data_IF_314966202589
#
_entry.id   IF_314966202589
#
_cell.length_a   1.000
_cell.length_b   1.000
_cell.length_c   1.000
_cell.angle_alpha   90.00
_cell.angle_beta   90.00
_cell.angle_gamma   90.00
#
_symmetry.space_group_name_H-M   'P 1'
#
loop_
_entity.id
_entity.type
_entity.pdbx_description
1 polymer ?
#
# COMPACT_ATOMS: atom_id res chain seq x y z
N UNK A 1 10.77 -9.96 -11.97
CA UNK A 1 11.80 -9.56 -11.60
C UNK A 1 11.95 -9.29 -9.79
N UNK A 2 13.55 -9.64 -9.30
CA UNK A 2 13.44 -9.19 -7.71
C UNK A 2 13.60 -7.93 -8.04
N UNK A 3 12.97 -7.30 -7.12
CA UNK A 3 13.07 -5.74 -6.96
C UNK A 3 13.98 -5.46 -5.78
N UNK A 4 14.34 -4.55 -6.37
CA UNK A 4 15.92 -4.06 -4.86
C UNK A 4 15.49 -2.76 -4.60
N UNK A 5 16.11 -2.62 -3.19
CA UNK A 5 15.80 -1.21 -2.58
C UNK A 5 16.41 -0.26 -3.41
N UNK A 6 17.75 -0.24 -4.29
CA UNK A 6 18.06 0.56 -5.34
C UNK A 6 17.02 0.86 -6.23
N UNK A 7 16.60 0.25 -6.98
CA UNK A 7 16.06 0.56 -8.23
C UNK A 7 14.82 1.48 -7.33
N UNK A 8 14.09 0.83 -6.24
CA UNK A 8 13.24 1.79 -5.71
C UNK A 8 13.57 3.18 -5.44
N UNK A 9 14.59 3.66 -4.26
CA UNK A 9 15.44 4.80 -4.22
C UNK A 9 15.39 5.55 -5.46
N UNK A 10 16.00 4.97 -6.63
CA UNK A 10 16.12 5.39 -7.83
C UNK A 10 14.70 6.36 -8.44
N UNK A 11 13.82 4.93 -8.56
CA UNK A 11 12.67 5.41 -9.43
C UNK A 11 11.90 6.91 -8.35
N UNK A 12 12.20 6.57 -6.97
CA UNK A 12 11.17 7.83 -5.79
C UNK A 12 12.22 9.29 -6.19
N UNK A 13 13.08 9.12 -6.64
CA UNK A 13 14.43 10.17 -7.21
C UNK A 13 13.53 10.53 -8.58
N UNK A 14 13.73 9.73 -9.66
CA UNK A 14 13.53 10.57 -10.83
C UNK A 14 11.90 10.72 -11.05
N UNK A 15 11.36 10.32 -10.32
CA UNK A 15 9.72 10.60 -9.90
C UNK A 15 9.79 11.98 -9.36
N UNK A 16 10.86 12.29 -8.61
CA UNK A 16 10.69 13.81 -7.68
C UNK A 16 9.96 13.22 -6.47
N UNK A 17 9.63 12.01 -6.01
CA UNK A 17 8.87 11.65 -4.94
C UNK A 17 9.77 12.23 -3.47
N UNK A 18 9.17 12.14 -2.11
CA UNK A 18 10.00 12.12 -0.90
C UNK A 18 10.76 11.04 -1.04
N UNK A 19 11.86 11.17 -0.12
CA UNK A 19 12.02 10.35 0.54
C UNK A 19 12.94 10.63 2.09
N UNK A 20 11.92 10.34 2.71
CA UNK A 20 12.27 11.22 4.58
C UNK A 20 13.60 10.98 4.96
N UNK A 21 14.01 12.05 5.31
CA UNK A 21 15.24 11.72 6.06
C UNK A 21 15.43 12.20 7.62
N UNK A 22 16.44 11.26 8.29
CA UNK A 22 16.88 11.18 9.27
C UNK A 22 16.47 10.24 10.58
N UNK A 23 17.08 9.78 11.26
CA UNK A 23 17.15 8.33 11.95
C UNK A 23 15.29 7.88 12.45
N UNK A 24 15.04 7.20 12.21
CA UNK A 24 13.76 6.18 12.22
C UNK A 24 12.57 7.59 11.41
N UNK A 25 12.82 7.88 10.05
CA UNK A 25 12.10 8.82 9.82
C UNK A 25 11.58 7.99 8.72
N UNK A 26 10.00 7.23 8.45
CA UNK A 26 10.00 6.15 7.51
C UNK A 26 9.42 6.93 6.00
N UNK A 27 9.82 6.07 5.17
CA UNK A 27 9.36 6.00 3.75
C UNK A 27 8.60 4.81 3.78
N UNK A 28 7.75 4.62 3.49
CA UNK A 28 6.78 3.48 2.30
C UNK A 28 6.89 4.04 1.22
N UNK A 29 6.70 2.69 0.54
CA UNK A 29 6.72 2.30 -0.95
C UNK A 29 5.99 1.37 -1.46
N UNK A 30 5.07 1.55 -2.25
CA UNK A 30 4.20 0.29 -2.63
C UNK A 30 5.00 -0.15 -4.03
N UNK A 31 4.75 -0.85 -4.25
CA UNK A 31 5.80 -1.22 -6.10
C UNK A 31 4.55 -2.21 -6.33
N UNK A 32 3.40 -2.05 -7.43
CA UNK A 32 2.39 -2.42 -8.33
C UNK A 32 3.20 -3.05 -9.51
N UNK A 33 3.13 -4.87 -9.34
CA UNK A 33 3.25 -5.31 -9.90
C UNK A 33 2.94 -5.22 -11.64
N UNK A 34 3.52 -5.49 -12.61
CA UNK A 34 2.73 -5.48 -14.24
C UNK A 34 1.76 -6.31 -14.17
N UNK A 35 2.01 -7.72 -13.78
CA UNK A 35 0.77 -8.44 -13.46
C UNK A 35 -0.33 -8.49 -12.41
N UNK A 36 -1.29 -7.07 -13.03
CA UNK A 36 -2.34 -7.13 -12.19
C UNK A 36 -3.77 -7.90 -12.23
N UNK A 37 -3.81 -8.88 -13.02
CA UNK A 37 -4.40 -10.08 -13.06
C UNK A 37 -4.45 -10.83 -12.01
N UNK A 38 -3.11 -10.85 -11.40
CA UNK A 38 -2.46 -11.91 -10.06
C UNK A 38 -3.78 -13.11 -9.41
N UNK A 39 -4.33 -12.04 -8.70
CA UNK A 39 -5.15 -11.57 -7.36
C UNK A 39 -4.29 -12.74 -6.43
N UNK A 40 -3.11 -12.83 -6.13
CA UNK A 40 -2.34 -12.98 -5.17
C UNK A 40 -1.43 -11.87 -5.01
N UNK A 41 -0.84 -11.95 -3.56
CA UNK A 41 0.11 -10.97 -3.29
C UNK A 41 1.60 -11.09 -3.86
N UNK A 42 1.62 -10.31 -5.37
CA UNK A 42 2.76 -10.45 -6.07
C UNK A 42 3.51 -9.12 -6.35
N UNK A 43 2.41 -8.02 -5.43
CA UNK A 43 3.23 -6.65 -5.49
C UNK A 43 4.58 -6.39 -3.94
N UNK A 44 5.13 -5.40 -3.90
CA UNK A 44 6.02 -5.28 -2.95
C UNK A 44 5.52 -4.15 -2.09
N UNK A 45 5.78 -3.75 -0.73
CA UNK A 45 5.75 -3.34 0.10
C UNK A 45 7.06 -2.91 0.97
N UNK A 46 7.38 -1.48 0.41
CA UNK A 46 9.05 -1.05 0.74
C UNK A 46 8.96 -0.20 2.24
N UNK A 47 9.71 -0.31 2.99
CA UNK A 47 9.46 0.36 4.63
C UNK A 47 11.19 0.86 4.37
N UNK A 48 11.43 2.09 4.10
CA UNK A 48 12.75 2.48 3.75
C UNK A 48 13.12 4.03 5.00
N UNK A 49 14.21 3.50 5.94
CA UNK A 49 14.64 4.82 6.94
C UNK A 49 16.04 4.50 7.14
N UNK A 50 16.61 5.70 8.16
CA UNK A 50 18.46 5.11 8.31
C UNK A 50 17.98 5.80 9.55
N UNK A 51 18.83 4.35 10.14
CA UNK A 51 19.86 4.71 11.61
C UNK A 51 21.28 5.08 11.87
N UNK A 52 21.30 5.70 12.47
CA UNK A 52 22.73 6.00 12.75
C UNK A 52 23.66 6.45 11.24
N UNK A 53 23.27 7.42 10.75
CA UNK A 53 23.65 7.37 8.97
C UNK A 53 23.39 6.27 8.00
N UNK A 54 23.19 4.80 8.61
CA UNK A 54 22.97 3.47 7.81
C UNK A 54 22.03 3.72 7.13
N UNK A 55 21.56 3.31 6.20
CA UNK A 55 20.40 3.13 5.74
C UNK A 55 19.56 1.37 5.65
N UNK A 56 18.45 1.16 6.09
CA UNK A 56 17.44 0.03 6.43
C UNK A 56 16.30 0.15 5.58
N UNK A 57 16.16 -0.76 4.91
CA UNK A 57 15.00 -1.57 4.32
C UNK A 57 14.26 -2.12 4.55
N UNK A 58 12.96 -2.89 4.98
CA UNK A 58 12.09 -3.80 4.73
C UNK A 58 11.81 -4.26 2.92
N UNK A 59 11.49 -5.33 2.83
CA UNK A 59 9.96 -5.45 1.66
C UNK A 59 9.17 -6.74 1.99
N UNK A 60 8.26 -5.88 2.04
CA UNK A 60 7.12 -7.27 2.32
C UNK A 60 6.17 -7.32 1.56
N UNK A 61 5.64 -9.07 1.00
CA UNK A 61 4.49 -9.51 -0.04
C UNK A 61 3.01 -8.77 0.02
N UNK A 62 3.47 -8.05 -0.27
CA UNK A 62 1.36 -7.19 -0.35
C UNK A 62 0.17 -7.88 -1.53
N UNK A 63 -0.65 -6.83 -1.60
CA UNK A 63 -1.18 -6.61 -2.72
C UNK A 63 -1.67 -5.05 -2.76
N UNK A 64 -1.94 -4.37 -3.75
CA UNK A 64 -1.97 -3.00 -3.69
C UNK A 64 -3.68 -2.67 -4.88
N UNK A 65 -3.56 -3.99 -5.49
CA UNK A 65 -4.92 -4.09 -5.96
C UNK A 65 -6.00 -4.31 -5.24
N UNK A 66 -7.44 -4.44 -5.75
CA UNK A 66 -8.40 -5.34 -4.78
C UNK A 66 -8.13 -6.48 -5.38
N UNK A 67 -9.06 -7.21 -4.69
CA UNK A 67 -9.18 -9.07 -5.38
C UNK A 67 -10.14 -9.16 -5.65
N UNK A 68 -10.09 -10.53 -7.04
CA UNK A 68 -11.33 -10.55 -8.00
C UNK A 68 -12.68 -10.30 -7.64
N UNK A 69 -12.38 -11.01 -6.56
CA UNK A 69 -14.09 -10.52 -5.74
C UNK A 69 -14.30 -9.31 -5.88
N UNK A 70 -13.99 -8.37 -5.06
CA UNK A 70 -14.83 -7.41 -5.25
C UNK A 70 -14.92 -6.83 -6.96
N UNK A 71 -13.61 -7.42 -7.88
CA UNK A 71 -13.43 -6.58 -9.18
C UNK A 71 -15.12 -6.60 -9.76
N UNK A 72 -15.06 -8.40 -9.75
CA UNK A 72 -16.73 -8.87 -10.13
C UNK A 72 -18.04 -8.49 -8.87
N UNK A 73 -17.25 -8.13 -8.26
CA UNK A 73 -18.23 -7.76 -7.01
C UNK A 73 -18.21 -6.40 -6.42
N UNK A 74 -18.65 -5.05 -7.03
CA UNK A 74 -18.17 -3.63 -6.30
C UNK A 74 -18.87 -3.38 -4.87
N UNK A 75 -18.17 -3.25 -4.15
CA UNK A 75 -19.16 -2.28 -2.83
C UNK A 75 -19.73 -1.27 -3.03
N UNK A 76 -19.05 -0.61 -4.06
CA UNK A 76 -19.59 1.21 -3.87
C UNK A 76 -20.29 0.79 -5.83
N UNK A 77 -21.51 1.59 -6.26
CA UNK A 77 -22.26 1.72 -7.24
C UNK A 77 -21.26 2.60 -8.07
N UNK A 78 -20.46 3.18 -8.43
CA UNK A 78 -19.79 3.80 -9.19
C UNK A 78 -18.46 2.46 -9.85
N UNK A 79 -18.30 1.90 -8.64
CA UNK A 79 -17.37 0.52 -9.15
C UNK A 79 -15.97 0.33 -7.69
N UNK A 80 -15.48 -1.09 -7.99
CA UNK A 80 -14.13 -0.94 -6.98
C UNK A 80 -12.98 -0.16 -7.16
N UNK A 81 -12.53 0.33 -6.11
CA UNK A 81 -11.82 1.27 -5.55
C UNK A 81 -10.62 0.87 -6.27
N UNK A 82 -9.74 1.31 -7.34
CA UNK A 82 -7.99 0.80 -7.70
C UNK A 82 -7.37 2.12 -7.32
N UNK A 83 -6.36 2.20 -5.66
CA UNK A 83 -5.79 3.13 -6.06
C UNK A 83 -4.57 3.53 -6.90
N UNK A 84 -4.37 4.80 -7.34
CA UNK A 84 -3.66 5.35 -8.16
C UNK A 84 -2.63 5.61 -8.39
N UNK A 85 -1.44 5.01 -8.79
CA UNK A 85 0.09 5.16 -8.41
C UNK A 85 0.29 6.41 -8.64
N UNK A 86 1.39 7.08 -7.20
CA UNK A 86 1.71 8.27 -6.81
C UNK A 86 1.68 9.00 -5.96
N UNK A 87 2.40 9.63 -5.41
CA UNK A 87 2.90 10.34 -4.00
C UNK A 87 1.39 11.15 -2.89
N UNK A 88 1.07 9.99 -1.86
CA UNK A 88 -0.19 10.32 -1.65
C UNK A 88 0.59 11.12 0.55
N UNK A 89 0.21 12.21 0.07
CA UNK A 89 1.23 12.82 1.36
C UNK A 89 0.09 12.90 2.71
N UNK A 90 0.95 12.21 3.38
CA UNK A 90 -0.04 12.35 5.23
C UNK A 90 -1.46 11.41 4.78
N UNK A 91 -1.75 10.59 4.06
CA UNK A 91 -2.65 9.83 3.43
C UNK A 91 -3.40 8.87 4.97
N UNK A 92 -2.04 7.94 5.53
CA UNK A 92 -2.38 7.49 6.50
C UNK A 92 -1.99 7.87 8.01
N UNK A 93 -3.02 7.34 8.92
CA UNK A 93 -2.25 7.71 10.43
C UNK A 93 -2.06 5.97 11.14
N UNK A 94 -1.78 5.61 12.38
CA UNK A 94 -1.75 4.43 13.22
C UNK A 94 -3.50 4.58 13.45
N UNK A 95 -4.42 3.92 12.96
CA UNK A 95 -5.57 3.99 13.86
C UNK A 95 -5.89 2.61 14.06
N UNK A 96 -7.14 2.40 14.08
CA UNK A 96 -8.01 0.68 13.85
C UNK A 96 -8.40 0.38 12.86
N UNK A 97 -8.04 -0.42 12.10
CA UNK A 97 -9.41 -1.46 11.03
C UNK A 97 -9.94 -1.78 11.56
N UNK A 98 -11.53 -1.22 10.82
CA UNK A 98 -12.70 -2.00 11.55
C UNK A 98 -13.19 -1.84 13.21
N UNK A 99 -11.93 -1.12 13.75
CA UNK A 99 -12.47 -0.69 15.26
C UNK A 99 -11.65 -2.18 15.83
N UNK A 100 -11.04 -2.94 15.31
CA UNK A 100 -10.45 -4.53 15.52
C UNK A 100 -9.06 -4.52 15.83
N UNK A 101 -8.36 -3.91 15.33
CA UNK A 101 -7.04 -4.05 15.33
C UNK A 101 -6.27 -2.62 15.02
N UNK A 102 -4.98 -2.67 15.16
CA UNK A 102 -4.18 -1.26 14.98
C UNK A 102 -3.23 -1.80 13.55
N UNK A 103 -3.51 -0.50 12.46
CA UNK A 103 -3.23 -1.03 10.98
C UNK A 103 -3.21 0.89 11.10
N UNK A 104 -2.64 1.12 9.46
CA UNK A 104 -2.58 2.31 8.66
C UNK A 104 -3.91 2.85 8.19
N UNK A 105 -4.82 3.62 8.85
CA UNK A 105 -5.92 3.81 8.22
C UNK A 105 -6.06 5.07 7.61
N UNK A 106 -7.11 5.37 6.66
CA UNK A 106 -6.90 6.62 5.86
C UNK A 106 -7.51 8.14 6.41
N UNK A 107 -6.63 9.19 6.39
CA UNK A 107 -7.21 10.38 6.98
C UNK A 107 -6.20 11.57 6.08
N UNK A 108 -6.04 11.23 5.00
CA UNK A 108 -5.96 12.02 3.75
C UNK A 108 -6.54 11.49 2.67
N UNK A 109 -7.28 12.24 1.98
CA UNK A 109 -7.65 12.31 0.41
C UNK A 109 -6.66 11.71 -0.47
N UNK A 110 -7.29 10.46 -0.99
CA UNK A 110 -6.71 9.82 -2.09
C UNK A 110 -7.09 9.93 -3.23
N UNK A 111 -6.58 9.58 -4.62
CA UNK A 111 -7.24 9.44 -6.19
C UNK A 111 -7.51 8.28 -6.30
N UNK A 112 -8.46 7.13 -6.54
CA UNK A 112 -8.66 5.92 -7.10
C UNK A 112 -9.00 6.08 -8.55
N UNK A 113 -8.92 4.73 -9.91
CA UNK A 113 -10.21 4.68 -10.32
C UNK A 113 -11.27 3.80 -10.13
N UNK A 114 -12.62 4.05 -10.41
CA UNK A 114 -13.94 3.45 -10.00
C UNK A 114 -14.16 2.58 -11.51
N UNK A 115 -14.18 1.20 -11.16
CA UNK A 115 -14.23 0.23 -12.14
C UNK A 115 -15.44 -0.60 -12.06
N UNK A 116 -16.43 -0.04 -13.07
CA UNK A 116 -17.68 -0.71 -12.76
C UNK A 116 -17.91 -1.68 -14.10
N UNK A 117 -16.92 -2.22 -14.62
CA UNK A 117 -17.36 -3.54 -15.45
C UNK A 117 -17.71 -4.79 -15.45
N UNK A 118 -17.56 -4.92 -13.83
CA UNK A 118 -17.51 -5.90 -13.21
C UNK A 118 -16.87 -7.14 -13.84
N UNK A 119 -15.71 -7.19 -14.00
CA UNK A 119 -15.03 -8.49 -15.04
C UNK A 119 -13.96 -8.42 -13.63
N UNK A 120 -13.17 -9.49 -14.25
CA UNK A 120 -11.80 -10.04 -13.12
C UNK A 120 -10.57 -8.77 -13.09
N UNK A 121 -10.37 -8.26 -14.68
CA UNK A 121 -9.43 -7.62 -14.94
C UNK A 121 -9.63 -6.43 -14.52
N UNK A 122 -8.74 -5.12 -14.25
CA UNK A 122 -8.71 -3.74 -14.12
C UNK A 122 -8.53 -2.66 -14.75
N UNK A 123 -9.30 -1.94 -15.00
CA UNK A 123 -9.75 -0.82 -15.94
C UNK A 123 -9.11 0.79 -15.43
N UNK A 124 -7.75 1.01 -16.11
CA UNK A 124 -7.16 1.90 -15.96
C UNK A 124 -7.56 3.32 -16.53
N UNK A 125 -8.89 3.28 -17.42
CA UNK A 125 -9.46 3.84 -18.29
C UNK A 125 -10.61 4.44 -17.38
N UNK A 126 -10.70 3.71 -16.10
CA UNK A 126 -12.53 3.98 -14.96
C UNK A 126 -12.22 5.67 -14.79
N UNK A 127 -13.59 5.62 -14.43
CA UNK A 127 -13.76 7.47 -13.80
C UNK A 127 -12.20 7.34 -12.18
N UNK A 128 -12.55 8.58 -12.50
CA UNK A 128 -11.58 9.30 -11.38
C UNK A 128 -12.11 9.55 -10.30
N UNK A 129 -11.88 9.48 -9.01
CA UNK A 129 -12.56 9.98 -7.96
C UNK A 129 -11.28 10.20 -6.48
N UNK A 130 -11.23 11.30 -5.92
CA UNK A 130 -10.87 11.67 -5.20
C UNK A 130 -11.67 11.61 -3.63
N UNK A 131 -10.74 11.34 -2.54
CA UNK A 131 -11.92 11.49 -1.05
C UNK A 131 -11.38 9.95 -0.05
N UNK A 132 -12.62 9.78 0.71
CA UNK A 132 -12.54 9.38 1.84
C UNK A 132 -12.64 7.90 1.16
N UNK A 133 -12.56 6.66 1.16
CA UNK A 133 -12.83 5.65 0.81
C UNK A 133 -12.51 4.39 1.95
N UNK A 134 -11.50 4.62 2.37
CA UNK A 134 -11.36 3.57 3.66
C UNK A 134 -10.10 2.52 2.92
N UNK A 135 -9.55 3.53 1.93
CA UNK A 135 -7.81 2.59 1.76
C UNK A 135 -7.60 2.78 2.64
N UNK A 136 -7.15 1.18 3.81
CA UNK A 136 -6.16 1.81 4.41
C UNK A 136 -4.67 0.56 3.80
N UNK A 137 -3.87 0.41 5.15
CA UNK A 137 -3.28 -0.49 4.77
C UNK A 137 -3.02 -1.77 6.07
N UNK A 138 -3.31 -2.72 6.03
CA UNK A 138 -3.78 -3.88 6.83
C UNK A 138 -3.21 -5.22 6.72
N UNK A 139 -3.32 -6.73 7.30
CA UNK A 139 -2.68 -7.46 6.97
C UNK A 139 -4.09 -8.47 6.44
N UNK A 140 -3.85 -9.32 5.86
CA UNK A 140 -4.99 -10.42 5.30
C UNK A 140 -5.14 -10.91 6.49
N UNK A 141 -4.90 -12.30 6.38
CA UNK A 141 -5.27 -13.39 7.73
C UNK A 141 -4.38 -13.18 8.72
N UNK A 142 -5.18 -12.74 9.87
CA UNK A 142 -4.46 -12.70 11.65
C UNK A 142 -3.09 -13.70 11.75
N UNK A 143 -3.12 -15.03 11.72
CA UNK A 143 -2.95 -15.89 11.69
C UNK A 143 -2.33 -16.62 10.97
N UNK A 144 -1.68 -16.54 9.68
CA UNK A 144 -1.37 -17.53 8.72
C UNK A 144 -1.09 -16.75 7.56
N UNK A 145 -0.02 -17.05 6.94
CA UNK A 145 0.23 -15.87 5.41
C UNK A 145 -1.12 -16.37 4.60
N UNK A 146 -1.63 -15.61 3.94
CA UNK A 146 -2.27 -15.58 3.08
C UNK A 146 -2.06 -16.01 1.48
N UNK A 147 -2.54 -16.39 0.73
CA UNK A 147 -1.65 -16.35 -0.71
C UNK A 147 -2.31 -15.75 -1.88
N UNK A 148 -3.79 -16.21 -1.60
CA UNK A 148 -4.92 -15.37 -2.75
C UNK A 148 -5.55 -14.18 -1.51
N UNK A 149 -5.76 -13.03 -2.67
CA UNK A 149 -6.45 -11.80 -2.31
C UNK A 149 -7.70 -12.08 -2.12
N UNK A 150 -8.56 -11.87 -2.90
CA UNK A 150 -10.19 -12.33 -2.90
C UNK A 150 -10.70 -10.84 -2.02
N UNK A 151 -11.27 -11.55 -0.96
CA UNK A 151 -12.01 -10.27 -0.21
C UNK A 151 -11.17 -10.06 0.77
N UNK A 152 -10.16 -9.88 0.89
CA UNK A 152 -9.10 -9.25 1.46
C UNK A 152 -8.88 -7.95 1.29
N UNK A 153 -8.95 -7.59 -0.40
CA UNK A 153 -8.66 -6.16 -0.79
C UNK A 153 -10.29 -5.19 -1.37
N UNK A 154 -10.47 -4.46 -0.62
CA UNK A 154 -11.84 -4.08 -1.97
C UNK A 154 -10.72 -3.04 -2.66
N UNK A 155 -9.56 -2.36 -2.23
CA UNK A 155 -9.16 -1.35 -2.76
C UNK A 155 -7.96 -1.10 -1.85
N UNK A 156 -7.85 -1.56 -0.87
CA UNK A 156 -6.45 -1.24 0.52
C UNK A 156 -5.60 -1.91 0.46
N UNK A 157 -4.13 -1.44 0.57
CA UNK A 157 -3.34 -2.29 0.43
C UNK A 157 -2.74 -2.85 1.55
N UNK A 158 -2.79 -4.53 1.02
CA UNK A 158 -3.08 -5.09 2.11
C UNK A 158 -1.86 -6.33 2.47
N UNK A 159 -0.87 -6.47 3.14
CA UNK A 159 0.12 -7.66 3.50
C UNK A 159 -0.28 -8.91 3.48
N UNK A 160 0.23 -9.60 3.14
CA UNK A 160 -0.03 -11.28 2.95
C UNK A 160 -0.20 -11.90 3.90
N UNK A 161 1.13 -11.61 4.90
CA UNK A 161 2.02 -12.22 6.18
C UNK A 161 1.46 -11.42 7.28
N UNK A 162 0.84 -11.79 8.47
CA UNK A 162 0.39 -11.43 9.68
C UNK A 162 1.75 -10.91 10.67
N UNK A 163 2.72 -12.15 10.57
CA UNK A 163 4.33 -11.50 10.73
C UNK A 163 4.73 -10.64 10.20
N UNK A 164 5.02 -10.33 9.24
CA UNK A 164 5.56 -9.02 8.44
C UNK A 164 4.50 -7.66 8.56
N UNK A 165 3.64 -7.92 8.71
CA UNK A 165 2.54 -6.85 9.09
C UNK A 165 2.55 -6.44 10.70
N UNK A 166 3.08 -7.18 11.65
CA UNK A 166 3.92 -6.94 12.84
C UNK A 166 4.81 -6.71 13.31
N UNK A 167 5.80 -6.58 11.97
CA UNK A 167 6.71 -5.43 11.94
C UNK A 167 7.02 -4.66 11.25
N UNK A 168 5.84 -4.38 10.24
CA UNK A 168 5.73 -3.00 10.00
C UNK A 168 5.16 -2.35 10.80
N UNK A 169 4.02 -2.42 11.68
CA UNK A 169 3.52 -1.81 12.67
C UNK A 169 4.53 -1.66 13.73
N UNK A 170 5.03 -2.29 14.61
CA UNK A 170 6.29 -2.19 15.03
C UNK A 170 7.40 -0.94 14.77
N UNK A 171 7.55 -1.14 13.26
CA UNK A 171 8.59 0.08 12.75
C UNK A 171 7.81 1.76 12.77
N UNK A 172 6.54 1.28 12.60
CA UNK A 172 6.05 2.04 12.13
C UNK A 172 5.41 3.06 14.11
N UNK A 173 5.30 2.26 14.75
CA UNK A 173 5.52 2.61 16.31
C UNK A 173 6.25 3.00 16.74
N UNK A 174 7.67 2.76 16.34
CA UNK A 174 9.10 3.55 16.57
C UNK A 174 9.48 4.77 16.05
N UNK A 175 9.37 5.20 14.68
CA UNK A 175 9.01 6.28 13.78
C UNK A 175 8.11 7.49 14.68
N UNK A 176 6.83 7.22 14.98
CA UNK A 176 5.96 7.67 15.65
C UNK A 176 6.11 8.37 16.99
N UNK A 177 7.36 7.63 17.72
CA UNK A 177 7.92 8.60 18.97
C UNK A 177 8.53 9.65 18.60
N UNK A 178 8.79 10.06 17.29
CA UNK A 178 10.00 10.81 17.03
C UNK A 178 9.02 12.19 15.96
N UNK A 179 8.42 11.01 14.98
CA UNK A 179 7.34 11.92 13.77
C UNK A 179 6.51 12.40 14.10
N UNK A 180 5.73 11.18 15.00
CA UNK A 180 4.04 11.17 15.34
C UNK A 180 3.42 9.68 14.46
N UNK A 181 1.88 9.85 14.19
CA UNK A 181 1.85 8.86 14.16
C UNK A 181 0.96 9.20 12.86
N UNK A 182 1.12 9.88 12.04
CA UNK A 182 0.95 10.24 10.52
C UNK A 182 2.10 9.87 9.48
N UNK A 183 1.63 9.27 8.00
CA UNK A 183 2.35 8.93 7.12
C UNK A 183 1.81 9.28 5.73
N UNK A 184 3.04 9.22 5.10
CA UNK A 184 2.57 9.48 3.91
C UNK A 184 2.75 8.04 3.01
N UNK A 185 2.46 7.64 2.04
CA UNK A 185 2.65 6.47 0.95
C UNK A 185 2.88 6.83 -0.57
N UNK A 186 4.00 6.16 -1.04
CA UNK A 186 3.82 6.44 -2.59
C UNK A 186 3.97 5.06 -2.83
N UNK A 187 3.03 5.15 -4.26
CA UNK A 187 2.81 3.82 -4.68
C UNK A 187 3.29 4.05 -6.06
N UNK A 188 4.03 3.50 -6.90
CA UNK A 188 5.18 2.97 -7.87
C UNK A 188 4.13 1.88 -8.50
N UNK A 189 4.87 1.87 -9.87
CA UNK A 189 4.15 0.44 -10.82
C UNK A 189 5.97 0.19 -11.21
N UNK A 190 5.62 -1.38 -11.71
CA UNK A 190 7.00 -2.16 -11.31
C UNK A 190 8.02 -1.49 -13.17
N UNK A 191 6.88 -0.59 -14.11
CA UNK A 191 7.18 0.21 -14.99
C UNK A 191 8.13 1.47 -14.72
N UNK A 192 7.62 1.99 -13.64
CA UNK A 192 8.42 3.10 -13.55
C UNK A 192 10.03 2.87 -12.20
N UNK A 193 10.10 1.47 -12.21
CA UNK A 193 11.43 0.84 -11.30
C UNK A 193 12.67 1.51 -12.36
#
# INVERSE_FOLDING_TARGET
>A
MEITTKAVLDALKKHDYPVFKGDWNITLVGVRSSDTDANTFNDRFFVLFTVDGKQHAYDFACTTDPGVYYREHPINVDGTAWLMPGHHAGCWEIGYHQGKYKALVQRGEMTVYRDNDGDATLDEKANKETGYFGINCHHANPNTLSVQVDKWSAGCQVLADPVDFALLMALLNKSAQKYGIKYSYTLLTEDQL
#
